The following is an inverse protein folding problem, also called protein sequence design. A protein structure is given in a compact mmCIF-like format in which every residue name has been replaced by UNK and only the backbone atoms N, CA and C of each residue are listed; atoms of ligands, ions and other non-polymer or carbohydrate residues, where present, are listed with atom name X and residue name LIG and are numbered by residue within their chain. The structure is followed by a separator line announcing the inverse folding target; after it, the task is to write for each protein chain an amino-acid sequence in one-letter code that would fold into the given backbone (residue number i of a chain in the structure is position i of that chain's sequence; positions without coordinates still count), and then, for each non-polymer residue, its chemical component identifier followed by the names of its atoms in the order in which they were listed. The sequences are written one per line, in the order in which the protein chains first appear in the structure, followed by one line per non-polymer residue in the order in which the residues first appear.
data_IF_828601517275
#
_entry.id   IF_828601517275
#
_cell.length_a   1.000
_cell.length_b   1.000
_cell.length_c   1.000
_cell.angle_alpha   90.00
_cell.angle_beta   90.00
_cell.angle_gamma   90.00
#
_symmetry.space_group_name_H-M   'P 1'
#
loop_
_entity.id
_entity.type
_entity.pdbx_description
1 polymer ?
#
# COMPACT_ATOMS: atom_id res chain seq x y z
N UNK A 1 18.52 2.12 0.96
CA UNK A 1 17.87 1.67 2.32
C UNK A 1 16.80 1.09 1.36
N UNK A 2 15.96 0.35 2.33
CA UNK A 2 14.74 -0.60 2.02
C UNK A 2 13.82 0.31 1.94
N UNK A 3 13.12 0.57 0.88
CA UNK A 3 11.55 0.60 0.63
C UNK A 3 11.07 0.15 0.37
N UNK A 4 9.55 0.01 0.97
CA UNK A 4 8.51 -0.77 0.77
C UNK A 4 7.44 -0.26 -0.05
N UNK A 5 7.00 -0.55 -0.86
CA UNK A 5 5.67 0.38 -1.56
C UNK A 5 4.57 -0.70 -1.36
N UNK A 6 3.61 -0.17 -1.05
CA UNK A 6 1.69 -0.83 -1.37
C UNK A 6 0.85 0.14 -2.08
N UNK A 7 0.62 -0.74 -3.37
CA UNK A 7 -0.11 0.01 -4.21
C UNK A 7 -1.91 -0.27 -3.63
N UNK A 8 -2.54 0.61 -3.24
CA UNK A 8 -4.03 0.54 -3.09
C UNK A 8 -4.60 0.94 -4.22
N UNK A 9 -6.44 0.83 -4.14
CA UNK A 9 -7.17 1.99 -4.55
C UNK A 9 -7.20 3.20 -3.83
N UNK A 10 -7.40 4.44 -4.57
CA UNK A 10 -7.14 6.28 -4.27
C UNK A 10 -8.44 5.67 -3.33
N UNK A 11 -9.52 5.07 -3.31
CA UNK A 11 -11.00 5.08 -2.49
C UNK A 11 -10.40 4.59 -1.23
N UNK A 12 -9.42 3.53 -1.09
CA UNK A 12 -9.27 3.10 0.29
C UNK A 12 -8.14 3.65 1.43
N UNK A 13 -7.26 4.57 0.61
CA UNK A 13 -6.52 5.20 1.27
C UNK A 13 -7.43 6.13 2.84
N UNK A 14 -8.34 6.55 2.52
CA UNK A 14 -8.45 7.18 3.86
C UNK A 14 -8.80 5.59 5.15
N UNK A 15 -8.73 4.74 4.46
CA UNK A 15 -8.90 3.07 5.94
C UNK A 15 -7.50 3.28 6.51
N UNK A 16 -7.08 2.89 5.23
CA UNK A 16 -5.19 2.89 5.69
C UNK A 16 -4.42 3.96 6.42
N UNK A 17 -4.99 5.50 6.43
CA UNK A 17 -4.61 6.76 7.04
C UNK A 17 -5.48 6.84 8.40
N UNK A 18 -6.25 5.81 8.68
CA UNK A 18 -6.93 5.94 9.73
C UNK A 18 -6.25 5.36 11.57
N UNK A 19 -5.61 3.68 10.34
CA UNK A 19 -4.63 3.12 10.72
C UNK A 19 -3.10 3.19 11.14
N UNK A 20 -2.62 4.28 9.91
CA UNK A 20 -1.54 5.12 10.40
C UNK A 20 -1.39 5.64 11.57
N UNK A 21 -2.44 6.70 11.42
CA UNK A 21 -2.39 7.65 12.74
C UNK A 21 -2.68 7.03 14.05
N UNK A 22 -3.53 5.87 14.35
CA UNK A 22 -3.60 4.97 15.00
C UNK A 22 -2.26 4.03 15.79
N UNK A 23 -1.41 3.96 14.94
CA UNK A 23 -0.31 3.14 15.07
C UNK A 23 0.86 3.96 15.05
N UNK A 24 1.04 5.70 15.38
CA UNK A 24 1.92 6.66 15.34
C UNK A 24 3.01 6.20 14.79
N UNK A 25 3.00 5.87 13.25
CA UNK A 25 3.70 5.54 11.96
C UNK A 25 4.27 6.82 11.72
N UNK A 26 5.15 6.39 10.50
CA UNK A 26 6.09 7.41 9.40
C UNK A 26 5.16 7.98 8.57
N UNK A 27 5.01 8.87 8.03
CA UNK A 27 4.33 9.79 7.06
C UNK A 27 4.55 9.13 6.15
N UNK A 28 2.83 8.77 5.85
CA UNK A 28 2.20 7.73 4.38
C UNK A 28 2.90 9.33 3.19
N UNK A 29 3.77 8.77 2.46
CA UNK A 29 3.67 9.53 1.32
C UNK A 29 2.84 8.60 0.51
N UNK A 30 1.91 9.61 0.13
CA UNK A 30 0.64 9.25 -1.36
C UNK A 30 0.92 9.88 -2.14
N UNK A 31 1.53 8.82 -2.86
CA UNK A 31 1.53 9.56 -5.17
C UNK A 31 0.28 8.69 -5.52
N UNK A 32 -0.56 9.26 -6.06
CA UNK A 32 -1.88 9.14 -7.26
C UNK A 32 -1.02 8.64 -8.31
N UNK A 33 -1.47 7.71 -8.81
CA UNK A 33 -1.02 7.04 -10.12
C UNK A 33 -1.95 6.40 -10.39
N UNK A 34 -2.11 6.00 -12.42
CA UNK A 34 -3.22 5.69 -12.99
C UNK A 34 -2.88 4.30 -13.39
N UNK A 35 -3.86 3.59 -13.42
CA UNK A 35 -3.55 2.05 -13.43
C UNK A 35 -4.22 1.47 -15.05
N UNK A 36 -3.86 0.49 -15.32
CA UNK A 36 -4.36 -0.14 -16.61
C UNK A 36 -5.70 0.53 -17.16
N UNK A 37 -6.51 0.30 -16.37
CA UNK A 37 -7.78 0.26 -16.00
C UNK A 37 -8.59 1.51 -16.21
N UNK A 38 -7.99 2.52 -16.04
CA UNK A 38 -8.30 4.46 -15.68
C UNK A 38 -8.59 4.26 -14.40
N UNK A 39 -8.18 2.93 -13.58
CA UNK A 39 -8.61 3.55 -12.07
C UNK A 39 -7.46 4.10 -11.31
N UNK A 40 -7.65 5.03 -10.46
CA UNK A 40 -6.49 5.78 -9.68
C UNK A 40 -6.58 4.78 -8.70
N UNK A 41 -5.19 4.83 -8.70
CA UNK A 41 -4.34 4.29 -7.41
C UNK A 41 -3.74 5.07 -6.64
N UNK A 42 -3.20 4.87 -5.27
CA UNK A 42 -2.09 5.38 -4.36
C UNK A 42 -1.23 4.42 -3.88
N UNK A 43 -0.37 5.28 -3.80
CA UNK A 43 1.55 4.04 -3.58
C UNK A 43 1.34 5.04 -2.47
N UNK A 44 1.37 3.93 -1.64
CA UNK A 44 2.36 3.84 0.14
C UNK A 44 3.56 4.13 -0.04
N UNK A 45 4.46 4.62 0.74
CA UNK A 45 5.83 4.14 1.11
C UNK A 45 6.18 4.03 2.72
N UNK A 46 6.69 3.17 2.92
CA UNK A 46 7.39 2.92 4.22
C UNK A 46 8.83 1.87 4.06
N UNK A 47 9.57 2.10 5.43
CA UNK A 47 11.12 1.29 4.90
C UNK A 47 10.70 0.59 6.48
N UNK A 48 9.51 0.54 7.17
CA UNK A 48 9.19 -0.40 8.18
C UNK A 48 8.48 -1.53 7.83
N UNK A 49 8.56 -2.69 7.95
CA UNK A 49 8.58 -4.01 7.88
C UNK A 49 7.35 -4.49 8.54
N UNK A 50 6.86 -3.55 9.78
CA UNK A 50 5.27 -3.93 10.74
C UNK A 50 4.75 -2.89 9.74
N UNK A 51 4.91 -1.69 9.94
CA UNK A 51 4.10 -0.95 9.19
C UNK A 51 3.28 -1.31 8.35
N UNK A 52 4.12 -1.77 7.17
CA UNK A 52 3.76 -2.67 5.79
C UNK A 52 2.76 -3.84 5.85
N UNK A 53 3.14 -5.13 6.97
CA UNK A 53 2.46 -6.27 7.57
C UNK A 53 1.04 -6.00 7.96
N UNK A 54 1.04 -4.70 8.58
CA UNK A 54 -0.48 -4.15 9.67
C UNK A 54 -0.85 -3.41 8.26
N UNK A 55 -0.43 -2.67 7.42
CA UNK A 55 -1.55 -1.92 6.40
C UNK A 55 -1.83 -3.85 5.66
N UNK A 56 -1.26 -4.52 4.98
CA UNK A 56 -1.75 -5.73 4.39
C UNK A 56 -2.47 -6.28 5.76
N UNK A 57 -2.60 -6.39 6.25
CA UNK A 57 -3.41 -7.32 7.61
C UNK A 57 -5.14 -6.26 7.39
N UNK A 58 -4.77 -5.36 7.29
CA UNK A 58 -6.30 -4.47 7.21
C UNK A 58 -7.21 -4.77 5.94
N UNK A 59 -5.92 -5.01 4.80
CA UNK A 59 -6.60 -4.89 3.90
C UNK A 59 -7.02 -6.57 3.38
N UNK A 60 -6.58 -7.18 3.69
CA UNK A 60 -6.68 -8.90 3.31
C UNK A 60 -8.11 -8.94 4.36
N UNK A 61 -7.81 -8.37 5.67
CA UNK A 61 -9.69 -8.50 6.37
C UNK A 61 -10.87 -7.82 5.39
N UNK A 62 -10.17 -6.45 4.75
CA UNK A 62 -11.48 -5.86 4.28
C UNK A 62 -11.54 -6.46 3.08
N UNK A 63 -11.09 -7.60 2.47
CA UNK A 63 -11.12 -7.89 0.75
C UNK A 63 -10.53 -6.85 0.12
N UNK A 64 -9.69 -6.00 -0.02
CA UNK A 64 -9.20 -5.21 -0.54
C UNK A 64 -8.19 -5.20 -1.33
N UNK A 65 -8.16 -5.46 -2.78
CA UNK A 65 -7.32 -5.33 -3.93
C UNK A 65 -6.01 -4.90 -3.36
N UNK A 66 -4.55 -5.31 -3.99
CA UNK A 66 -3.95 -4.26 -3.53
C UNK A 66 -2.47 -5.34 -3.40
N UNK A 67 -1.29 -4.67 -4.38
CA UNK A 67 0.12 -4.69 -4.75
C UNK A 67 1.14 -4.34 -4.15
N UNK A 68 2.10 -5.15 -3.24
CA UNK A 68 3.05 -5.08 -2.66
C UNK A 68 4.72 -5.02 -3.49
N UNK A 69 5.47 -4.17 -3.66
CA UNK A 69 6.68 -4.06 -3.94
C UNK A 69 7.56 -3.50 -3.16
N UNK A 70 9.00 -4.51 -3.52
CA UNK A 70 10.00 -4.25 -2.20
C UNK A 70 10.77 -3.57 -3.31
N UNK A 71 11.60 -2.32 -3.19
CA UNK A 71 12.16 -1.42 -4.16
C UNK A 71 13.54 -2.22 -3.47
N UNK A 72 13.87 -2.28 -2.46
CA UNK A 72 14.98 -2.14 -2.13
C UNK A 72 15.86 -3.60 -2.96
N UNK A 73 15.08 -4.36 -3.96
CA UNK A 73 15.38 -5.82 -4.79
C UNK A 73 14.81 -5.44 -5.84
N UNK A 74 14.10 -4.13 -6.23
CA UNK A 74 12.97 -4.30 -7.45
C UNK A 74 11.96 -5.69 -7.56
N UNK A 75 11.59 -5.78 -6.37
CA UNK A 75 10.84 -7.41 -6.26
C UNK A 75 9.26 -7.47 -5.76
N UNK A 76 8.15 -7.80 -6.47
CA UNK A 76 7.32 -7.68 -6.66
C UNK A 76 6.69 -9.19 -5.54
N UNK A 77 6.55 -8.58 -4.51
CA UNK A 77 6.48 -9.94 -3.38
C UNK A 77 5.08 -10.52 -2.86
N UNK A 78 4.17 -9.39 -3.42
CA UNK A 78 2.58 -10.14 -3.09
C UNK A 78 1.62 -9.39 -4.07
N UNK A 79 0.63 -10.24 -5.24
CA UNK A 79 -0.14 -9.41 -5.87
C UNK A 79 -1.31 -10.08 -5.38
N UNK A 80 -2.16 -9.48 -4.76
CA UNK A 80 -4.06 -9.22 -4.41
C UNK A 80 -4.57 -9.20 -5.58
N UNK A 81 -4.18 -9.56 -7.01
CA UNK A 81 -4.51 -9.10 -8.15
C UNK A 81 -5.12 -7.82 -8.49
N UNK A 82 -4.78 -6.73 -8.18
CA UNK A 82 -5.31 -5.72 -8.24
C UNK A 82 -5.70 -4.91 -9.94
N UNK A 83 -6.52 -5.37 -10.77
CA UNK A 83 -7.40 -4.94 -12.04
C UNK A 83 -6.76 -3.99 -12.31
N UNK A 84 -6.17 -3.18 -11.95
CA UNK A 84 -5.58 -1.86 -11.93
C UNK A 84 -3.97 -1.45 -12.29
#
# INVERSE_FOLDING_TARGET
MTQYEMQVLQADIRMLLATADATGGEPIEVVPGTGANGKAYAVLHTNSLAELASWREVLQASGRPHRLVNRAYDYRQEVNDPDW
#
